data_IF_127138119466
#
_entry.id   IF_127138119466
#
_cell.length_a   1.000
_cell.length_b   1.000
_cell.length_c   1.000
_cell.angle_alpha   90.00
_cell.angle_beta   90.00
_cell.angle_gamma   90.00
#
_symmetry.space_group_name_H-M   'P 1'
#
loop_
_entity.id
_entity.type
_entity.pdbx_description
1 polymer ?
#
# COMPACT_ATOMS: atom_id res chain seq x y z
N UNK A 1 14.59 -2.79 8.02
CA UNK A 1 13.86 -3.61 8.47
C UNK A 1 12.63 -3.53 9.79
N UNK A 2 11.16 -3.43 9.70
CA UNK A 2 10.66 -3.01 10.93
C UNK A 2 10.85 -3.82 12.21
N UNK A 3 11.04 -5.62 11.87
CA UNK A 3 11.60 -6.16 13.18
C UNK A 3 10.84 -6.11 14.64
N UNK A 4 9.34 -6.16 14.29
CA UNK A 4 8.70 -5.65 15.14
C UNK A 4 8.11 -7.04 15.47
N UNK A 5 8.44 -7.96 17.30
CA UNK A 5 8.51 -8.96 17.74
C UNK A 5 7.45 -9.29 18.71
N UNK A 6 6.74 -8.79 19.01
CA UNK A 6 5.29 -8.34 19.91
C UNK A 6 4.30 -7.72 19.54
N UNK A 7 3.50 -7.92 19.80
CA UNK A 7 2.01 -6.64 20.38
C UNK A 7 2.48 -5.27 21.45
N UNK A 8 2.99 -5.76 22.62
CA UNK A 8 3.53 -4.79 23.00
C UNK A 8 4.93 -4.00 22.67
N UNK A 9 4.84 -4.08 21.94
CA UNK A 9 6.36 -3.87 20.94
C UNK A 9 5.54 -2.94 19.79
N UNK A 10 4.86 -3.74 19.08
CA UNK A 10 3.65 -2.62 18.29
C UNK A 10 2.93 -1.26 18.52
N UNK A 11 2.43 -2.28 19.64
CA UNK A 11 1.60 -1.09 20.73
C UNK A 11 2.48 0.67 21.00
N UNK A 12 3.68 0.34 21.33
CA UNK A 12 4.61 1.15 21.98
C UNK A 12 5.02 2.23 20.94
N UNK A 13 5.34 1.37 19.36
CA UNK A 13 5.51 2.10 18.15
C UNK A 13 4.80 2.88 17.96
N UNK A 14 3.49 2.46 17.57
CA UNK A 14 2.33 3.25 17.29
C UNK A 14 2.10 4.27 18.40
N UNK A 15 2.00 4.21 19.50
CA UNK A 15 1.44 5.11 20.56
C UNK A 15 0.16 5.12 20.63
N UNK A 16 -0.28 3.67 20.59
CA UNK A 16 -1.46 2.80 20.99
C UNK A 16 -1.67 2.28 21.65
N UNK A 17 -2.47 2.49 22.68
CA UNK A 17 -2.95 1.19 23.71
C UNK A 17 -2.78 0.09 22.95
N UNK A 18 -2.14 -1.74 23.92
CA UNK A 18 -2.56 -2.55 23.17
C UNK A 18 -3.80 -3.25 23.06
N UNK A 19 -4.54 -2.84 24.41
CA UNK A 19 -5.75 -2.94 24.47
C UNK A 19 -6.64 -2.36 23.69
N UNK A 20 -6.88 -0.72 23.10
CA UNK A 20 -7.15 -0.65 21.45
C UNK A 20 -7.03 -1.18 20.67
N UNK A 21 -5.67 -1.77 20.50
CA UNK A 21 -5.62 -2.40 19.16
C UNK A 21 -6.41 -3.79 19.38
N UNK A 22 -6.53 -4.15 20.47
CA UNK A 22 -6.89 -6.18 20.04
C UNK A 22 -8.71 -5.78 20.09
N UNK A 23 -9.12 -4.97 20.86
CA UNK A 23 -10.60 -4.27 20.62
C UNK A 23 -10.56 -4.05 19.12
N UNK A 24 -9.59 -3.17 18.62
CA UNK A 24 -10.59 -2.66 17.21
C UNK A 24 -10.21 -3.86 16.08
N UNK A 25 -9.04 -4.95 16.46
CA UNK A 25 -8.85 -6.04 15.51
C UNK A 25 -9.75 -7.01 15.88
N UNK A 26 -10.77 -7.11 16.72
CA UNK A 26 -11.87 -8.02 17.45
C UNK A 26 -12.76 -7.85 16.42
N UNK A 27 -13.26 -6.26 16.83
CA UNK A 27 -14.36 -6.25 16.02
C UNK A 27 -14.37 -5.07 14.62
N UNK A 28 -13.42 -5.72 13.34
CA UNK A 28 -12.53 -4.73 12.75
C UNK A 28 -13.98 -5.14 11.62
N UNK A 29 -14.54 -5.63 11.41
CA UNK A 29 -15.50 -5.41 10.37
C UNK A 29 -16.82 -4.27 11.08
N UNK A 30 -17.13 -3.52 12.11
CA UNK A 30 -17.68 -2.77 12.82
C UNK A 30 -17.21 -1.58 12.46
N UNK A 31 -15.82 -1.37 12.26
CA UNK A 31 -14.80 -0.36 11.83
C UNK A 31 -15.13 0.18 10.32
N UNK A 32 -15.51 -0.46 9.48
CA UNK A 32 -15.23 -0.60 7.86
C UNK A 32 -17.27 -1.15 7.56
N UNK A 33 -17.28 0.53 6.35
CA UNK A 33 -18.54 0.11 5.92
C UNK A 33 -17.95 0.74 4.30
N UNK A 34 -18.91 0.39 3.37
CA UNK A 34 -18.83 0.37 2.12
C UNK A 34 -19.75 1.84 1.30
N UNK A 35 -18.66 2.51 0.79
CA UNK A 35 -19.45 3.77 -0.26
C UNK A 35 -19.16 3.24 -1.30
N UNK A 36 -20.79 3.56 -2.20
CA UNK A 36 -20.31 3.71 -3.53
C UNK A 36 -19.74 5.08 -4.19
N UNK A 37 -19.17 5.42 -5.01
CA UNK A 37 -18.36 6.42 -5.33
C UNK A 37 -19.07 6.13 -6.89
N UNK A 38 -19.32 7.21 -7.96
CA UNK A 38 -19.89 7.25 -9.06
C UNK A 38 -18.37 8.02 -9.75
N UNK A 39 -17.61 7.50 -10.56
CA UNK A 39 -16.91 8.08 -11.67
C UNK A 39 -17.27 8.95 -12.49
N UNK A 40 -16.65 10.17 -13.14
CA UNK A 40 -16.54 10.85 -13.73
C UNK A 40 -17.69 10.14 -15.33
N UNK A 41 -17.22 9.26 -16.02
CA UNK A 41 -17.73 8.01 -16.44
C UNK A 41 -18.34 7.44 -16.17
N UNK A 42 -19.57 7.49 -15.37
CA UNK A 42 -20.82 6.48 -14.37
C UNK A 42 -20.40 4.90 -14.16
N UNK A 43 -18.62 4.67 -13.79
CA UNK A 43 -18.35 3.82 -13.49
C UNK A 43 -18.80 3.80 -11.39
N UNK A 44 -19.39 2.56 -10.86
CA UNK A 44 -19.37 2.53 -9.51
C UNK A 44 -18.41 1.89 -9.34
N UNK A 45 -17.23 2.65 -8.16
CA UNK A 45 -16.10 2.19 -7.04
C UNK A 45 -16.66 1.98 -5.54
N UNK A 46 -16.52 0.76 -5.24
CA UNK A 46 -16.70 0.17 -3.93
C UNK A 46 -15.41 1.04 -3.14
N UNK A 47 -15.72 1.95 -2.34
CA UNK A 47 -14.39 2.13 -1.42
C UNK A 47 -14.76 2.11 -0.16
N UNK A 48 -14.16 1.93 0.66
CA UNK A 48 -13.61 1.36 1.91
C UNK A 48 -13.68 2.51 2.74
N UNK A 49 -14.54 3.28 3.82
CA UNK A 49 -14.61 4.16 4.94
C UNK A 49 -14.53 3.50 6.06
N UNK A 50 -13.07 3.56 6.62
CA UNK A 50 -12.66 3.04 7.97
C UNK A 50 -13.44 4.14 9.14
N UNK A 51 -13.83 3.74 10.24
CA UNK A 51 -14.14 4.36 11.59
C UNK A 51 -12.57 5.48 11.90
N UNK A 52 -13.46 6.14 13.02
CA UNK A 52 -12.24 7.46 13.27
C UNK A 52 -10.75 6.61 13.80
N UNK A 53 -11.42 5.72 14.78
CA UNK A 53 -10.19 4.87 15.59
C UNK A 53 -9.64 3.96 14.68
N UNK A 54 -10.24 3.30 13.55
CA UNK A 54 -9.22 2.38 12.72
C UNK A 54 -8.49 3.77 11.84
N UNK A 55 -8.99 4.50 11.27
CA UNK A 55 -8.21 5.76 10.77
C UNK A 55 -6.95 5.92 11.33
N UNK A 56 -7.03 6.33 12.74
CA UNK A 56 -6.23 6.78 13.86
C UNK A 56 -4.87 5.51 13.78
N UNK A 57 -5.53 4.18 13.73
CA UNK A 57 -4.71 3.16 13.49
C UNK A 57 -3.91 2.95 12.16
N UNK A 58 -4.40 3.09 11.05
CA UNK A 58 -3.81 3.13 9.76
C UNK A 58 -3.02 4.53 9.35
N UNK A 59 -3.10 5.46 9.66
CA UNK A 59 -2.45 6.43 9.65
C UNK A 59 -1.11 6.72 10.98
N UNK A 60 -0.67 5.99 11.84
CA UNK A 60 0.14 5.51 12.39
C UNK A 60 1.17 4.72 11.88
N UNK A 61 0.18 3.30 11.53
CA UNK A 61 0.94 2.63 10.59
C UNK A 61 1.86 3.03 9.65
N UNK A 62 1.02 3.70 8.42
CA UNK A 62 1.80 4.48 7.41
C UNK A 62 2.91 5.57 8.36
N UNK A 63 2.87 6.33 8.82
CA UNK A 63 3.92 7.57 9.51
C UNK A 63 4.81 6.72 10.21
N UNK A 64 4.38 5.95 11.12
CA UNK A 64 5.92 5.63 11.93
C UNK A 64 6.08 4.39 11.14
N UNK A 65 5.51 3.55 10.80
CA UNK A 65 6.42 1.46 9.76
C UNK A 65 6.38 2.00 8.33
N UNK A 66 5.24 2.46 7.18
CA UNK A 66 5.56 2.09 6.02
C UNK A 66 6.19 2.94 5.23
N UNK A 67 6.14 4.46 5.81
CA UNK A 67 6.64 5.72 4.78
C UNK A 67 8.80 5.21 5.34
N UNK A 68 8.94 4.74 6.55
CA UNK A 68 10.20 4.25 7.17
C UNK A 68 10.60 3.05 5.40
N UNK A 69 9.98 1.96 4.98
CA UNK A 69 9.78 0.73 4.27
C UNK A 69 11.00 1.39 2.73
N UNK A 70 11.77 1.51 2.48
CA UNK A 70 12.43 1.84 0.88
C UNK A 70 11.53 0.95 -0.32
N UNK A 71 11.70 2.12 -0.45
CA UNK A 71 10.96 1.62 -2.18
C UNK A 71 11.50 2.05 -3.77
N UNK A 72 11.09 1.64 -4.70
CA UNK A 72 11.76 1.41 -5.97
C UNK A 72 12.04 3.32 -6.50
N UNK A 73 12.81 3.62 -6.90
CA UNK A 73 13.08 5.20 -7.27
C UNK A 73 11.93 5.18 -8.27
N UNK A 74 11.58 3.99 -9.21
CA UNK A 74 10.62 4.05 -10.08
C UNK A 74 9.47 4.59 -9.96
N UNK A 75 9.08 4.33 -8.72
CA UNK A 75 7.27 4.46 -8.34
C UNK A 75 7.28 5.82 -7.55
N UNK A 76 6.72 7.08 -8.38
CA UNK A 76 5.60 7.62 -8.33
C UNK A 76 4.32 8.05 -7.65
N UNK A 77 4.04 7.23 -7.30
CA UNK A 77 2.28 7.48 -7.33
C UNK A 77 2.08 7.03 -5.90
N UNK A 78 1.50 8.18 -5.21
CA UNK A 78 1.54 8.45 -3.22
C UNK A 78 2.88 8.46 -2.64
N UNK A 79 3.97 8.53 -3.06
CA UNK A 79 5.38 8.93 -2.59
C UNK A 79 5.93 10.37 -2.49
N UNK A 80 6.37 10.42 -1.04
CA UNK A 80 6.65 11.97 -0.92
C UNK A 80 7.56 12.58 -1.32
N UNK A 81 7.38 13.52 -2.03
CA UNK A 81 8.18 14.29 -2.77
C UNK A 81 7.99 13.91 -4.47
N UNK A 82 7.56 12.77 -4.87
CA UNK A 82 6.82 12.33 -5.85
C UNK A 82 5.58 13.09 -6.29
N UNK A 83 5.15 13.23 -7.82
CA UNK A 83 4.46 14.08 -8.08
C UNK A 83 3.56 13.43 -9.54
N UNK A 84 2.80 13.53 -10.00
CA UNK A 84 2.18 13.34 -11.30
C UNK A 84 3.12 14.19 -12.15
N UNK A 85 3.68 15.32 -12.14
CA UNK A 85 4.91 16.33 -12.87
C UNK A 85 6.30 15.17 -12.80
N UNK A 86 6.28 15.06 -12.11
CA UNK A 86 8.16 14.33 -11.73
C UNK A 86 7.89 12.95 -12.44
N UNK A 87 6.58 12.45 -12.28
CA UNK A 87 6.53 11.00 -13.35
C UNK A 87 6.50 11.31 -14.51
N UNK A 88 6.02 12.08 -15.19
CA UNK A 88 5.28 12.69 -16.61
C UNK A 88 7.12 13.45 -17.02
N UNK A 89 7.74 13.72 -16.28
CA UNK A 89 9.45 14.25 -16.61
C UNK A 89 10.00 13.61 -17.21
N UNK A 90 10.15 11.99 -16.50
CA UNK A 90 11.18 11.32 -17.25
C UNK A 90 10.94 10.36 -18.55
N UNK A 91 9.89 10.98 -19.29
CA UNK A 91 9.56 10.57 -20.36
C UNK A 91 9.10 11.68 -21.16
N UNK A 92 9.62 12.81 -21.19
CA UNK A 92 9.49 13.99 -21.54
C UNK A 92 10.65 13.76 -22.68
N UNK A 93 10.11 14.29 -23.92
CA UNK A 93 11.36 14.26 -25.14
C UNK A 93 11.28 12.54 -25.99
N UNK A 94 10.81 12.06 -25.20
CA UNK A 94 10.79 10.32 -25.85
C UNK A 94 9.54 10.42 -27.23
N UNK A 95 10.26 9.67 -27.86
CA UNK A 95 9.60 9.68 -29.48
C UNK A 95 8.24 8.91 -29.26
N UNK A 96 8.21 8.21 -28.59
CA UNK A 96 7.06 6.81 -28.16
C UNK A 96 7.01 6.92 -26.49
N UNK A 97 5.68 6.86 -26.05
CA UNK A 97 5.30 6.42 -24.57
C UNK A 97 4.04 5.21 -24.95
N UNK A 98 4.16 4.56 -23.87
CA UNK A 98 3.26 3.39 -24.09
C UNK A 98 2.28 3.15 -22.17
N UNK A 99 1.52 3.58 -22.07
CA UNK A 99 1.04 3.00 -20.91
C UNK A 99 0.34 1.97 -20.86
N UNK A 100 0.55 1.57 -19.29
CA UNK A 100 -0.09 0.09 -18.84
C UNK A 100 -0.89 0.53 -17.57
N UNK A 101 -1.71 -0.37 -17.39
CA UNK A 101 -2.90 -0.08 -15.99
C UNK A 101 -2.58 -1.60 -15.55
N UNK A 102 -2.44 -2.09 -14.26
CA UNK A 102 -2.88 -2.80 -13.00
C UNK A 102 -3.90 -3.06 -12.72
N UNK A 103 -5.02 -4.25 -13.49
CA UNK A 103 -6.31 -4.08 -13.83
C UNK A 103 -6.58 -4.58 -12.43
N UNK A 104 -7.70 -4.11 -11.77
CA UNK A 104 -8.04 -4.32 -10.26
C UNK A 104 -7.48 -4.31 -8.74
N UNK A 105 -5.91 -3.40 -9.56
CA UNK A 105 -4.67 -3.41 -8.38
C UNK A 105 -5.07 -4.28 -6.92
N UNK A 106 -5.88 -3.10 -6.40
CA UNK A 106 -6.16 -3.40 -4.82
C UNK A 106 -6.63 -4.75 -4.67
N UNK A 107 -7.98 -4.98 -5.11
CA UNK A 107 -8.94 -5.72 -5.39
C UNK A 107 -8.47 -7.46 -5.48
N UNK A 108 -7.14 -7.02 -6.46
CA UNK A 108 -5.99 -8.54 -6.95
C UNK A 108 -4.83 -8.62 -5.54
N UNK A 109 -4.76 -7.58 -4.86
CA UNK A 109 -3.77 -8.04 -3.49
C UNK A 109 -4.58 -8.33 -2.47
N UNK A 110 -4.86 -10.11 -2.18
CA UNK A 110 -4.99 -10.64 -1.20
C UNK A 110 -4.11 -10.71 0.20
N UNK A 111 -4.98 -10.97 1.19
CA UNK A 111 -5.07 -10.58 3.02
C UNK A 111 -3.60 -11.24 2.65
N UNK A 112 -3.43 -12.34 1.96
CA UNK A 112 -2.26 -13.48 2.05
C UNK A 112 -1.27 -13.04 1.73
N UNK A 113 -0.62 -11.91 0.93
CA UNK A 113 0.25 -11.24 0.08
C UNK A 113 0.24 -10.48 0.78
N UNK A 114 -0.41 -9.66 1.34
CA UNK A 114 0.23 -9.15 2.71
C UNK A 114 0.60 -9.29 4.23
N UNK A 115 0.24 -10.41 4.40
CA UNK A 115 0.82 -10.83 5.40
C UNK A 115 1.93 -11.07 5.23
N UNK A 116 2.71 -12.32 4.26
CA UNK A 116 3.70 -12.58 3.65
C UNK A 116 4.94 -11.38 3.46
N UNK A 117 3.96 -10.02 3.22
CA UNK A 117 4.71 -8.84 3.16
C UNK A 117 5.42 -8.81 4.67
N UNK A 118 4.23 -8.57 5.37
CA UNK A 118 4.69 -8.17 6.94
C UNK A 118 6.12 -8.93 7.63
N UNK A 119 5.34 -10.43 7.27
CA UNK A 119 6.40 -11.85 7.72
C UNK A 119 7.69 -11.68 7.22
N UNK A 120 8.15 -11.40 5.78
CA UNK A 120 9.28 -11.74 5.33
C UNK A 120 9.94 -10.78 4.94
N UNK A 121 9.07 -10.32 4.48
CA UNK A 121 9.76 -8.34 4.10
C UNK A 121 9.88 -7.41 4.47
N UNK A 122 9.23 -7.54 5.87
CA UNK A 122 9.41 -6.19 7.29
C UNK A 122 9.57 -7.43 8.71
N UNK A 123 9.78 -8.48 8.22
CA UNK A 123 10.71 -9.24 9.53
C UNK A 123 9.51 -9.48 10.72
N UNK A 124 8.38 -9.53 10.69
CA UNK A 124 7.35 -8.74 11.66
C UNK A 124 7.42 -10.49 12.81
N UNK A 125 7.05 -10.82 13.62
CA UNK A 125 6.51 -12.14 13.93
C UNK A 125 4.93 -12.56 14.06
N UNK A 126 4.53 -13.60 13.44
CA UNK A 126 3.15 -13.87 12.89
C UNK A 126 1.97 -13.36 13.52
N UNK A 127 2.29 -12.67 14.78
CA UNK A 127 0.82 -12.34 15.53
C UNK A 127 0.73 -10.70 14.83
N UNK A 128 1.53 -10.17 14.96
CA UNK A 128 1.90 -8.52 14.61
C UNK A 128 1.29 -8.35 12.97
N UNK A 129 1.71 -9.58 12.19
CA UNK A 129 1.60 -9.36 10.74
C UNK A 129 0.55 -9.70 10.75
N UNK A 130 -0.18 -11.09 11.39
CA UNK A 130 -1.64 -11.17 11.66
C UNK A 130 -2.22 -9.60 11.60
N UNK A 131 -2.09 -9.44 12.88
CA UNK A 131 -3.12 -7.79 13.17
C UNK A 131 -2.46 -6.50 12.57
N UNK A 132 -1.64 -6.87 11.48
CA UNK A 132 -1.53 -5.67 11.15
C UNK A 132 -2.06 -5.68 9.30
N UNK A 133 -2.19 -7.05 8.69
CA UNK A 133 -2.95 -7.43 8.40
C UNK A 133 -4.60 -7.44 8.23
N UNK A 134 -4.84 -7.62 9.53
CA UNK A 134 -6.24 -6.61 9.89
C UNK A 134 -6.62 -5.59 9.47
N UNK A 135 -5.90 -4.76 10.28
CA UNK A 135 -5.94 -3.43 9.67
C UNK A 135 -5.70 -2.58 8.64
N UNK A 136 -5.13 -3.38 7.52
CA UNK A 136 -4.78 -2.98 6.35
C UNK A 136 -5.47 -3.69 5.09
N UNK A 137 -6.17 -4.30 5.02
CA UNK A 137 -7.04 -5.00 4.47
C UNK A 137 -8.49 -5.18 4.95
N UNK A 138 -9.40 -5.74 3.81
CA UNK A 138 -10.91 -5.45 4.01
C UNK A 138 -11.43 -6.48 3.17
N UNK A 139 -12.33 -7.61 3.65
CA UNK A 139 -12.60 -8.59 2.94
C UNK A 139 -11.69 -9.46 2.37
N UNK A 140 -10.68 -9.66 2.99
CA UNK A 140 -9.87 -10.51 2.25
C UNK A 140 -8.81 -10.06 1.27
N UNK A 141 -8.71 -8.59 1.32
CA UNK A 141 -8.40 -7.93 0.20
C UNK A 141 -7.39 -6.69 0.50
N UNK A 142 -6.48 -5.84 -0.36
CA UNK A 142 -6.08 -4.57 0.12
C UNK A 142 -7.33 -3.58 -0.36
N UNK A 143 -7.57 -2.54 0.67
CA UNK A 143 -9.28 -2.04 0.37
C UNK A 143 -8.54 -0.35 -0.50
N UNK A 144 -9.72 -0.06 -1.16
CA UNK A 144 -9.65 1.02 -1.42
C UNK A 144 -10.36 2.07 -0.49
N UNK A 145 -9.86 3.52 -0.37
CA UNK A 145 -9.50 3.85 0.59
C UNK A 145 -8.63 4.09 1.90
N UNK A 146 -7.91 2.95 2.24
CA UNK A 146 -7.23 2.94 3.22
C UNK A 146 -6.10 4.09 3.05
N UNK A 147 -5.58 4.32 4.30
CA UNK A 147 -4.20 5.30 3.86
C UNK A 147 -3.03 4.63 3.83
N UNK A 148 -2.91 3.09 3.75
CA UNK A 148 -1.85 1.61 3.99
C UNK A 148 -1.94 1.94 2.97
N UNK A 149 -2.79 1.73 2.03
CA UNK A 149 -2.84 0.67 0.88
C UNK A 149 -2.22 0.79 -0.32
N UNK A 150 -2.06 2.13 -0.63
CA UNK A 150 -0.83 2.70 -1.58
C UNK A 150 0.56 2.45 -1.44
N UNK A 151 0.68 2.79 -0.02
CA UNK A 151 2.17 2.64 0.52
C UNK A 151 2.64 0.78 0.48
N UNK A 152 1.59 0.09 1.02
CA UNK A 152 1.71 -1.67 0.94
C UNK A 152 1.91 -1.87 -0.50
N UNK A 153 1.25 -1.40 -1.43
CA UNK A 153 1.39 -1.64 -3.33
C UNK A 153 2.61 -1.15 -3.45
N UNK A 154 3.24 -0.01 -3.03
CA UNK A 154 4.30 0.29 -3.51
C UNK A 154 5.58 -0.61 -3.04
N UNK A 155 5.69 -0.91 -2.16
CA UNK A 155 6.90 -1.69 -1.14
C UNK A 155 6.16 -3.50 -1.93
N UNK A 156 5.14 -4.09 -2.21
CA UNK A 156 4.48 -5.04 -2.70
C UNK A 156 5.38 -5.21 -4.29
N UNK A 157 5.47 -4.11 -5.23
CA UNK A 157 5.96 -3.76 -6.51
C UNK A 157 7.49 -3.83 -6.72
N UNK A 158 8.21 -3.90 -5.70
CA UNK A 158 9.50 -3.44 -5.56
C UNK A 158 10.39 -4.71 -6.76
N UNK A 159 10.11 -5.96 -6.31
CA UNK A 159 10.49 -6.92 -7.25
C UNK A 159 9.84 -6.60 -8.78
N UNK A 160 9.31 -6.22 -8.50
CA UNK A 160 8.59 -6.18 -10.21
C UNK A 160 9.23 -5.33 -11.06
N UNK A 161 8.85 -3.66 -10.12
CA UNK A 161 9.92 -2.52 -10.65
C UNK A 161 11.36 -3.00 -10.40
N UNK A 162 12.04 -3.73 -10.20
CA UNK A 162 13.03 -4.05 -10.56
C UNK A 162 13.60 -4.46 -11.55
N UNK A 163 12.64 -5.90 -11.76
CA UNK A 163 12.97 -6.85 -13.01
C UNK A 163 12.09 -5.85 -13.84
N UNK A 164 11.61 -5.19 -13.85
CA UNK A 164 11.85 -4.04 -15.64
C UNK A 164 12.45 -3.55 -15.90
N UNK A 165 12.79 -2.57 -14.53
CA UNK A 165 14.40 -1.86 -14.83
C UNK A 165 15.31 -2.45 -15.13
N UNK A 166 15.55 -3.76 -14.92
CA UNK A 166 16.63 -4.39 -15.26
C UNK A 166 16.39 -5.29 -16.82
N UNK A 167 15.32 -5.46 -16.80
CA UNK A 167 15.14 -5.55 -18.76
C UNK A 167 15.14 -4.09 -19.51
N UNK A 168 14.72 -2.79 -19.55
CA UNK A 168 14.61 -2.08 -20.10
C UNK A 168 16.13 -0.66 -20.12
N UNK A 169 16.90 -1.49 -18.79
CA UNK A 169 18.03 -0.57 -18.61
C UNK A 169 19.35 -0.90 -20.03
N UNK A 170 18.92 -2.26 -20.48
CA UNK A 170 19.94 -2.30 -21.36
C UNK A 170 19.43 -2.46 -23.06
N UNK A 171 18.03 -1.60 -23.14
CA UNK A 171 17.78 -1.23 -24.57
C UNK A 171 17.19 0.49 -24.10
N UNK A 172 17.48 1.02 -23.24
CA UNK A 172 17.62 2.55 -23.01
C UNK A 172 16.25 3.08 -22.73
N UNK A 173 15.15 2.56 -22.67
CA UNK A 173 14.03 2.57 -22.14
C UNK A 173 13.43 3.03 -20.97
N UNK A 174 12.96 4.67 -20.78
CA UNK A 174 11.96 4.56 -19.34
C UNK A 174 11.30 4.10 -18.74
N UNK A 175 10.95 4.08 -17.14
CA UNK A 175 10.08 3.34 -16.54
C UNK A 175 9.80 4.28 -15.37
N UNK A 176 8.62 4.19 -15.24
CA UNK A 176 7.77 4.76 -14.17
C UNK A 176 6.90 4.42 -13.60
N UNK A 177 6.20 4.48 -12.44
CA UNK A 177 5.23 3.75 -11.93
C UNK A 177 4.40 4.67 -11.21
N UNK A 178 3.27 5.36 -11.32
CA UNK A 178 2.20 5.98 -10.45
C UNK A 178 1.00 4.98 -10.08
N UNK A 179 1.14 4.78 -9.20
CA UNK A 179 0.27 3.65 -8.47
C UNK A 179 0.40 2.36 -9.45
N UNK A 180 -1.01 2.20 -9.91
CA UNK A 180 -1.52 1.12 -10.73
C UNK A 180 -0.82 1.58 -11.96
N UNK A 181 -0.99 2.60 -12.40
CA UNK A 181 -0.71 3.52 -13.95
C UNK A 181 0.95 3.26 -14.13
N UNK A 182 1.39 2.61 -15.42
CA UNK A 182 3.00 2.21 -15.87
C UNK A 182 3.33 2.64 -16.94
N UNK A 183 4.31 3.53 -16.61
CA UNK A 183 4.79 4.49 -18.45
C UNK A 183 6.32 3.86 -18.53
#
# INVERSE_FOLDING_TARGET
MLKIKSLTHLAKRLHIDIETLRNTAEHIHDHCSLKQIKTKKGKVRPIVKASNILKKIQKQIYKILLCKVPIHPSAHGAVHGRSSKTNALKHCGQRYTYCLDLQSCFSNIHSSRVRRLFEEMLECSPDVSTLLTKFTTYNYQLAQGFSTSTAILNILCINMDCSIEKYISNIGLAYTRYVDDIT
#
